data_IF_672098682329
#
_entry.id   IF_672098682329
#
_cell.length_a   1.000
_cell.length_b   1.000
_cell.length_c   1.000
_cell.angle_alpha   90.00
_cell.angle_beta   90.00
_cell.angle_gamma   90.00
#
_symmetry.space_group_name_H-M   'P 1'
#
loop_
_entity.id
_entity.type
_entity.pdbx_description
1 polymer ?
#
# COMPACT_ATOMS: atom_id res chain seq x y z
N UNK A 1 -1.08 31.29 -22.26
CA UNK A 1 -2.63 31.11 -21.18
C UNK A 1 -3.33 29.93 -21.73
N UNK A 2 -3.76 30.26 -22.96
CA UNK A 2 -4.48 28.96 -23.68
C UNK A 2 -4.27 27.55 -22.83
N UNK A 3 -3.56 26.74 -23.16
CA UNK A 3 -3.01 25.41 -23.15
C UNK A 3 -3.26 24.86 -21.75
N UNK A 4 -2.27 25.53 -20.94
CA UNK A 4 -2.96 25.25 -19.22
C UNK A 4 -4.53 25.07 -18.86
N UNK A 5 -5.18 26.24 -19.52
CA UNK A 5 -6.83 26.60 -19.40
C UNK A 5 -7.37 25.52 -19.59
N UNK A 6 -7.45 25.26 -21.24
CA UNK A 6 -7.89 23.85 -21.92
C UNK A 6 -7.89 22.72 -21.54
N UNK A 7 -6.44 22.55 -20.57
CA UNK A 7 -6.36 21.39 -20.37
C UNK A 7 -7.28 21.18 -18.49
N UNK A 8 -7.43 22.18 -17.89
CA UNK A 8 -8.57 22.12 -16.75
C UNK A 8 -9.26 22.33 -17.21
N UNK A 9 -10.47 22.57 -18.35
CA UNK A 9 -11.67 22.48 -18.56
C UNK A 9 -11.64 20.94 -19.32
N UNK A 10 -10.97 20.59 -19.76
CA UNK A 10 -10.91 18.94 -19.69
C UNK A 10 -10.64 18.31 -18.45
N UNK A 11 -10.21 18.13 -17.69
CA UNK A 11 -9.77 17.80 -16.38
C UNK A 11 -10.92 17.72 -15.77
N UNK A 12 -11.84 19.06 -15.59
CA UNK A 12 -12.78 18.93 -14.65
C UNK A 12 -14.28 18.20 -15.13
N UNK A 13 -13.67 18.49 -16.48
CA UNK A 13 -15.05 17.76 -17.34
C UNK A 13 -15.11 15.91 -17.12
N UNK A 14 -13.57 15.63 -17.09
CA UNK A 14 -13.47 14.42 -17.03
C UNK A 14 -13.58 13.64 -15.94
N UNK A 15 -13.24 14.60 -15.03
CA UNK A 15 -13.62 14.74 -13.27
C UNK A 15 -15.09 14.13 -13.05
N UNK A 16 -15.96 14.73 -14.07
CA UNK A 16 -17.44 14.87 -13.49
C UNK A 16 -17.88 13.87 -14.25
N UNK A 17 -17.28 13.30 -15.38
CA UNK A 17 -17.67 11.86 -16.19
C UNK A 17 -17.30 10.71 -15.17
N UNK A 18 -16.28 10.84 -14.48
CA UNK A 18 -15.64 9.63 -13.67
C UNK A 18 -16.46 9.65 -12.49
N UNK A 19 -16.91 10.80 -11.79
CA UNK A 19 -17.69 11.38 -10.92
C UNK A 19 -19.23 10.43 -10.89
N UNK A 20 -19.74 10.56 -12.05
CA UNK A 20 -20.87 9.93 -12.64
C UNK A 20 -20.72 8.27 -12.74
N UNK A 21 -19.73 7.71 -13.39
CA UNK A 21 -19.53 6.32 -13.47
C UNK A 21 -19.08 5.94 -11.75
N UNK A 22 -18.53 6.44 -11.10
CA UNK A 22 -18.18 6.28 -9.99
C UNK A 22 -19.57 6.26 -8.41
N UNK A 23 -20.80 6.89 -9.10
CA UNK A 23 -21.67 6.91 -8.53
C UNK A 23 -23.33 5.59 -9.10
N UNK A 24 -22.60 5.55 -10.47
CA UNK A 24 -23.58 4.24 -11.12
C UNK A 24 -23.06 3.47 -10.56
N UNK A 25 -21.70 3.41 -10.29
CA UNK A 25 -21.65 1.62 -10.18
C UNK A 25 -21.60 1.70 -8.04
N UNK A 26 -21.69 2.45 -8.16
CA UNK A 26 -22.08 2.44 -6.23
C UNK A 26 -20.71 2.16 -5.54
N UNK A 27 -19.62 2.80 -6.27
CA UNK A 27 -18.47 3.35 -5.20
C UNK A 27 -18.55 4.09 -4.93
N UNK A 28 -19.21 5.25 -4.80
CA UNK A 28 -18.98 6.45 -4.43
C UNK A 28 -20.95 6.76 -4.17
N UNK A 29 -20.70 6.90 -2.46
CA UNK A 29 -22.15 7.44 -2.40
C UNK A 29 -23.01 8.65 -2.91
N UNK A 30 -24.01 9.11 -3.35
CA UNK A 30 -24.15 10.28 -4.06
C UNK A 30 -24.13 11.39 -2.62
N UNK A 31 -23.12 12.26 -2.99
CA UNK A 31 -22.61 13.02 -2.20
C UNK A 31 -24.02 13.85 -1.65
N UNK A 32 -24.36 14.10 -0.99
CA UNK A 32 -25.40 15.01 -0.86
C UNK A 32 -25.52 16.72 -1.16
N UNK A 33 -26.33 16.80 -1.59
CA UNK A 33 -26.63 18.03 -3.05
C UNK A 33 -25.28 19.02 -2.20
N UNK A 34 -24.43 19.62 -3.07
CA UNK A 34 -23.59 20.81 -2.56
C UNK A 34 -24.17 22.12 -2.05
N UNK A 35 -25.66 22.02 -2.45
CA UNK A 35 -27.00 23.57 -1.49
C UNK A 35 -27.22 22.79 -0.16
N UNK A 36 -26.29 21.89 0.62
CA UNK A 36 -26.65 21.33 2.13
C UNK A 36 -26.04 22.05 2.77
N UNK A 37 -24.68 21.94 2.63
CA UNK A 37 -23.54 22.84 3.04
C UNK A 37 -23.87 24.12 3.12
N UNK A 38 -24.23 24.98 2.34
CA UNK A 38 -23.94 26.32 2.22
C UNK A 38 -24.51 26.99 3.30
N UNK A 39 -24.28 28.14 3.29
CA UNK A 39 -24.98 29.34 4.33
C UNK A 39 -25.99 29.67 3.46
N UNK A 40 -26.46 30.80 4.39
CA UNK A 40 -27.59 31.97 3.66
C UNK A 40 -27.33 32.76 2.59
N UNK A 41 -26.31 33.31 3.57
CA UNK A 41 -25.47 34.16 2.63
C UNK A 41 -24.75 34.28 1.54
N UNK A 42 -24.10 32.66 1.42
CA UNK A 42 -23.37 32.28 0.67
C UNK A 42 -24.84 32.01 -1.11
N UNK A 43 -25.68 31.22 -0.60
CA UNK A 43 -26.97 30.87 -1.00
C UNK A 43 -27.35 32.34 -2.36
N UNK A 44 -27.54 33.28 -1.52
CA UNK A 44 -27.43 34.81 -2.06
C UNK A 44 -26.19 34.89 -2.87
N UNK A 45 -25.14 35.34 -2.21
CA UNK A 45 -24.46 35.72 -3.37
C UNK A 45 -24.33 34.98 -4.65
N UNK A 46 -24.24 33.44 -4.58
CA UNK A 46 -24.10 32.61 -5.50
C UNK A 46 -25.93 33.17 -6.95
N UNK A 47 -26.56 32.84 -6.07
CA UNK A 47 -27.65 33.18 -6.68
C UNK A 47 -27.71 34.79 -7.61
N UNK A 48 -26.73 35.38 -7.27
CA UNK A 48 -26.38 36.83 -8.17
C UNK A 48 -25.56 36.91 -8.86
N UNK A 49 -24.34 35.66 -8.73
CA UNK A 49 -23.47 35.29 -9.93
C UNK A 49 -24.08 34.60 -10.36
N UNK A 50 -24.27 33.14 -10.78
CA UNK A 50 -25.52 32.86 -11.61
C UNK A 50 -26.47 33.64 -12.40
N UNK A 51 -27.39 34.56 -12.07
CA UNK A 51 -27.45 35.64 -12.82
C UNK A 51 -26.93 36.62 -13.38
N UNK A 52 -25.85 37.23 -13.22
CA UNK A 52 -25.03 37.63 -13.47
C UNK A 52 -23.70 36.99 -14.92
N UNK A 53 -23.86 36.22 -14.50
CA UNK A 53 -23.24 34.91 -15.75
C UNK A 53 -23.74 34.13 -17.00
N UNK A 54 -25.58 34.38 -16.37
CA UNK A 54 -26.20 34.15 -17.34
C UNK A 54 -26.69 35.26 -18.25
N UNK A 55 -26.47 36.31 -17.83
CA UNK A 55 -26.76 37.67 -18.67
C UNK A 55 -25.08 38.17 -19.45
N UNK A 56 -24.19 37.71 -18.95
CA UNK A 56 -23.07 37.23 -19.77
C UNK A 56 -22.89 36.75 -20.98
N UNK A 57 -23.67 35.32 -20.76
CA UNK A 57 -23.70 34.72 -21.75
C UNK A 57 -24.87 34.96 -22.79
N UNK A 58 -25.74 35.12 -22.52
CA UNK A 58 -26.94 35.97 -23.00
C UNK A 58 -26.45 37.26 -24.20
N UNK A 59 -25.43 38.34 -23.65
CA UNK A 59 -25.08 39.25 -24.58
C UNK A 59 -23.87 38.97 -25.32
N UNK A 60 -23.03 37.37 -24.54
CA UNK A 60 -22.29 37.39 -25.95
C UNK A 60 -22.54 36.49 -27.07
N UNK A 61 -23.74 35.68 -26.48
CA UNK A 61 -24.31 35.16 -28.10
C UNK A 61 -25.25 35.85 -28.37
N UNK A 62 -25.55 36.95 -28.14
CA UNK A 62 -26.32 38.34 -29.02
C UNK A 62 -25.26 39.04 -29.67
N UNK A 63 -24.29 39.00 -29.47
CA UNK A 63 -22.48 39.75 -30.11
C UNK A 63 -22.10 38.52 -31.09
N UNK A 64 -22.21 37.72 -30.46
CA UNK A 64 -21.60 36.34 -31.25
C UNK A 64 -22.14 36.52 -32.98
N UNK A 65 -21.31 37.02 -33.64
CA UNK A 65 -22.23 36.89 -35.38
C UNK A 65 -22.97 35.44 -35.70
N UNK A 66 -24.19 35.48 -35.88
CA UNK A 66 -25.02 33.90 -36.26
C UNK A 66 -24.00 33.39 -36.95
N UNK A 67 -22.73 32.80 -37.14
CA UNK A 67 -22.30 31.90 -38.27
C UNK A 67 -22.91 30.68 -38.27
N UNK A 68 -23.49 31.14 -40.06
CA UNK A 68 -24.29 30.34 -40.64
C UNK A 68 -23.18 29.28 -40.78
N UNK A 69 -23.38 27.55 -40.34
CA UNK A 69 -22.73 26.86 -39.98
C UNK A 69 -23.03 26.09 -41.92
N UNK A 70 -21.94 26.98 -42.49
CA UNK A 70 -21.77 26.57 -43.91
C UNK A 70 -20.88 25.71 -44.33
N UNK A 71 -20.99 23.99 -44.56
CA UNK A 71 -19.99 23.17 -44.71
C UNK A 71 -19.49 23.97 -45.93
N UNK A 72 -17.99 24.38 -45.95
CA UNK A 72 -16.63 24.27 -46.82
C UNK A 72 -16.47 23.16 -47.16
N UNK A 73 -16.52 22.96 -48.73
CA UNK A 73 -15.55 21.86 -49.07
C UNK A 73 -14.12 22.11 -49.33
N UNK A 74 -13.35 21.34 -48.57
CA UNK A 74 -11.89 21.44 -48.87
C UNK A 74 -11.32 22.74 -48.85
N UNK A 75 -10.90 23.44 -47.54
CA UNK A 75 -9.45 23.85 -47.91
C UNK A 75 -8.57 24.00 -47.33
N UNK A 76 -7.20 22.84 -46.72
CA UNK A 76 -6.23 23.55 -46.09
C UNK A 76 -5.63 24.79 -45.57
N UNK A 77 -6.20 25.61 -45.70
CA UNK A 77 -5.60 27.07 -45.22
C UNK A 77 -6.12 27.81 -44.22
N UNK A 78 -4.99 27.76 -43.19
CA UNK A 78 -5.77 28.02 -41.77
C UNK A 78 -5.58 29.90 -42.25
N UNK A 79 -6.75 30.67 -42.36
CA UNK A 79 -7.08 32.10 -42.54
C UNK A 79 -6.65 32.38 -40.77
N UNK A 80 -5.88 32.88 -40.41
CA UNK A 80 -6.13 33.51 -39.39
C UNK A 80 -6.67 34.87 -39.37
N UNK A 81 -8.18 34.91 -39.03
CA UNK A 81 -8.64 36.25 -38.80
C UNK A 81 -8.11 36.87 -37.48
N UNK A 82 -7.95 37.49 -37.31
CA UNK A 82 -7.45 38.13 -36.14
C UNK A 82 -8.92 38.85 -35.60
N UNK A 83 -9.78 37.52 -35.15
CA UNK A 83 -10.67 38.04 -34.23
C UNK A 83 -10.19 38.78 -33.12
N UNK A 84 -11.03 40.04 -33.17
CA UNK A 84 -10.45 40.78 -31.55
C UNK A 84 -10.94 39.71 -30.65
N UNK A 85 -10.06 39.77 -29.77
CA UNK A 85 -9.89 39.00 -28.30
C UNK A 85 -11.18 39.80 -27.32
N UNK A 86 -12.30 39.19 -27.82
CA UNK A 86 -13.45 39.72 -26.55
C UNK A 86 -13.19 38.79 -25.31
N UNK A 87 -12.74 39.90 -24.23
CA UNK A 87 -11.85 39.30 -22.85
C UNK A 87 -12.11 37.99 -22.25
N UNK A 88 -13.54 37.59 -22.54
CA UNK A 88 -14.23 36.64 -22.08
C UNK A 88 -14.69 35.55 -23.04
N UNK A 89 -13.84 34.32 -22.76
CA UNK A 89 -13.97 33.40 -23.89
C UNK A 89 -15.52 32.68 -23.05
N UNK A 90 -16.37 32.62 -24.40
CA UNK A 90 -17.52 31.82 -23.56
C UNK A 90 -17.69 30.43 -23.33
N UNK A 91 -16.56 29.38 -23.23
CA UNK A 91 -15.99 28.26 -22.59
C UNK A 91 -15.67 28.76 -21.20
N UNK A 92 -15.16 29.90 -20.41
CA UNK A 92 -15.26 30.18 -18.55
C UNK A 92 -16.42 30.78 -18.56
N UNK A 93 -17.32 31.23 -19.15
CA UNK A 93 -18.54 31.59 -18.68
C UNK A 93 -18.81 30.15 -18.27
N UNK A 94 -19.39 29.04 -19.53
CA UNK A 94 -19.53 27.94 -19.38
C UNK A 94 -19.32 26.93 -17.88
N UNK A 95 -17.71 27.23 -17.92
CA UNK A 95 -17.12 26.56 -16.66
C UNK A 95 -17.78 27.05 -15.44
N UNK A 96 -17.80 28.22 -15.35
CA UNK A 96 -17.93 29.06 -14.21
C UNK A 96 -19.71 28.93 -13.80
N UNK A 97 -19.95 28.40 -15.10
CA UNK A 97 -21.64 28.47 -14.71
C UNK A 97 -22.45 26.98 -14.36
N UNK A 98 -21.30 25.94 -14.31
CA UNK A 98 -21.05 24.50 -14.19
C UNK A 98 -20.19 24.19 -12.90
N UNK A 99 -19.26 25.00 -12.53
CA UNK A 99 -17.99 25.01 -11.28
C UNK A 99 -18.60 25.83 -10.45
N UNK A 100 -19.02 26.09 -9.25
CA UNK A 100 -18.95 26.51 -8.07
C UNK A 100 -17.24 27.05 -7.49
N UNK A 101 -17.07 28.43 -7.30
CA UNK A 101 -15.67 28.68 -6.56
C UNK A 101 -15.25 27.94 -5.72
N UNK A 102 -16.25 27.58 -4.80
CA UNK A 102 -16.29 26.58 -3.42
C UNK A 102 -16.18 24.99 -3.80
N UNK A 103 -16.88 25.20 -5.09
CA UNK A 103 -16.39 23.32 -5.37
C UNK A 103 -14.92 22.79 -5.50
N UNK A 104 -14.61 24.16 -6.53
CA UNK A 104 -12.92 24.62 -7.05
C UNK A 104 -12.00 24.46 -5.83
N UNK A 105 -12.39 25.39 -4.93
CA UNK A 105 -11.26 25.43 -3.90
C UNK A 105 -11.41 23.92 -2.88
N UNK A 106 -12.38 23.21 -3.17
CA UNK A 106 -12.74 21.67 -2.53
C UNK A 106 -12.19 21.28 -3.48
N UNK A 107 -12.15 20.81 -4.61
CA UNK A 107 -11.52 20.36 -5.31
C UNK A 107 -10.06 20.40 -5.32
N UNK A 108 -9.36 21.59 -5.29
CA UNK A 108 -8.16 21.67 -5.09
C UNK A 108 -7.30 21.39 -3.64
N UNK A 109 -8.04 21.42 -2.63
CA UNK A 109 -8.02 20.87 -1.25
C UNK A 109 -8.29 19.85 -1.39
N UNK A 110 -9.14 19.22 -2.23
CA UNK A 110 -9.22 17.58 -2.49
C UNK A 110 -8.05 16.41 -3.34
N UNK A 111 -7.41 17.52 -4.28
CA UNK A 111 -6.90 17.07 -5.35
C UNK A 111 -5.28 17.34 -4.51
N UNK A 112 -4.60 17.98 -3.51
CA UNK A 112 -3.29 17.79 -2.57
C UNK A 112 -3.58 16.42 -1.77
N UNK A 113 -3.23 15.24 -2.07
CA UNK A 113 -2.88 14.37 -1.08
C UNK A 113 -1.94 14.94 0.37
N UNK A 114 -3.35 15.06 1.01
CA UNK A 114 -2.39 15.65 2.50
C UNK A 114 -2.04 14.83 3.42
N UNK A 115 -2.40 13.52 3.22
CA UNK A 115 -1.75 12.21 4.01
C UNK A 115 -1.00 11.08 3.32
N UNK A 116 -0.01 10.91 4.48
CA UNK A 116 0.91 9.79 3.84
C UNK A 116 0.35 8.58 3.23
N UNK A 117 -0.71 8.47 4.25
CA UNK A 117 -1.96 7.26 4.03
C UNK A 117 -2.75 7.60 2.94
N UNK A 118 -2.86 8.77 2.24
CA UNK A 118 -3.57 8.41 0.71
C UNK A 118 -2.45 8.42 -0.20
N UNK A 119 -1.05 9.15 -0.07
CA UNK A 119 -0.42 8.90 -1.10
C UNK A 119 0.46 7.49 -1.52
N UNK A 120 0.71 6.70 -0.41
CA UNK A 120 0.97 5.46 -0.28
C UNK A 120 -0.26 4.53 -1.03
N UNK A 121 -1.41 4.59 -0.82
CA UNK A 121 -2.80 4.00 -1.04
C UNK A 121 -2.65 3.87 -2.76
N UNK A 122 -2.31 5.69 -3.09
CA UNK A 122 -2.67 5.89 -4.25
C UNK A 122 -1.33 5.04 -5.14
N UNK A 123 -0.18 5.55 -4.70
CA UNK A 123 1.36 4.64 -5.25
C UNK A 123 0.93 2.91 -5.69
N UNK A 124 0.21 2.40 -4.57
CA UNK A 124 -0.10 0.66 -4.14
C UNK A 124 -1.24 0.46 -5.89
N UNK A 125 -2.44 1.02 -6.03
CA UNK A 125 -2.83 1.12 -6.45
C UNK A 125 -2.38 1.36 -8.09
N UNK A 126 -1.86 2.22 -8.56
CA UNK A 126 -1.29 2.71 -9.98
C UNK A 126 -0.46 1.06 -9.87
N UNK A 127 0.19 0.69 -9.00
CA UNK A 127 1.55 -0.44 -9.12
C UNK A 127 0.63 -1.20 -9.20
N UNK A 128 -0.37 -1.74 -8.70
CA UNK A 128 -1.11 -2.96 -9.37
C UNK A 128 -1.40 -2.86 -10.22
N UNK A 129 -1.72 -2.06 -11.22
CA UNK A 129 -1.99 -1.94 -12.51
C UNK A 129 -0.45 -1.96 -13.24
N UNK A 130 0.52 -1.36 -13.01
CA UNK A 130 1.15 -1.35 -13.68
C UNK A 130 2.41 -2.55 -13.61
N UNK A 131 2.16 -3.54 -12.46
CA UNK A 131 3.44 -5.09 -12.76
C UNK A 131 2.48 -5.46 -13.38
N UNK A 132 3.16 -6.38 -14.69
CA UNK A 132 5.04 -7.05 -14.27
C UNK A 132 5.76 -5.20 -14.20
N UNK A 133 5.34 -4.44 -14.99
CA UNK A 133 6.51 -3.27 -15.55
C UNK A 133 7.39 -2.60 -14.37
N UNK A 134 8.24 -3.28 -14.56
CA UNK A 134 9.42 -2.82 -13.48
C UNK A 134 10.87 -3.05 -13.82
N UNK A 135 11.48 -1.76 -13.14
CA UNK A 135 12.87 -1.14 -13.70
C UNK A 135 13.36 -1.39 -11.84
N UNK A 136 14.55 -1.97 -12.25
CA UNK A 136 15.93 -2.31 -10.83
C UNK A 136 17.38 -1.35 -11.20
N UNK A 137 17.95 -0.31 -10.41
CA UNK A 137 18.74 0.44 -10.87
C UNK A 137 20.29 -0.67 -10.97
N UNK A 138 20.77 -0.14 -12.01
CA UNK A 138 22.06 -0.68 -12.20
C UNK A 138 23.12 -1.10 -11.05
N UNK A 139 23.84 -2.26 -10.99
CA UNK A 139 24.39 -2.18 -9.78
C UNK A 139 25.77 -1.24 -9.24
N UNK A 140 26.57 -0.68 -10.78
CA UNK A 140 27.77 -0.07 -11.34
C UNK A 140 27.26 1.72 -11.47
N UNK A 141 25.63 1.99 -11.13
CA UNK A 141 25.75 3.04 -11.13
C UNK A 141 26.44 4.35 -10.18
N UNK A 142 26.91 3.77 -8.91
CA UNK A 142 27.82 4.13 -8.47
C UNK A 142 28.72 5.05 -8.79
N UNK A 143 29.60 4.25 -10.38
CA UNK A 143 30.42 4.65 -11.01
C UNK A 143 30.05 5.78 -12.07
N UNK A 144 28.97 6.08 -12.02
CA UNK A 144 28.08 6.68 -12.99
C UNK A 144 28.32 8.32 -12.97
N UNK A 145 28.21 8.87 -13.64
CA UNK A 145 27.38 10.53 -14.05
C UNK A 145 26.03 10.25 -13.71
N UNK A 146 25.04 11.33 -12.64
CA UNK A 146 24.09 11.11 -12.18
C UNK A 146 22.88 11.44 -13.47
N UNK A 147 23.81 11.90 -14.48
CA UNK A 147 22.65 11.63 -15.90
C UNK A 147 22.79 10.52 -16.55
N UNK A 148 23.78 9.47 -16.53
CA UNK A 148 24.36 8.52 -17.03
C UNK A 148 23.71 7.33 -16.30
N UNK A 149 22.69 7.66 -15.43
CA UNK A 149 22.05 6.06 -14.76
C UNK A 149 21.45 4.93 -15.95
N UNK A 150 21.51 4.12 -15.39
CA UNK A 150 21.05 2.90 -15.80
C UNK A 150 19.96 2.28 -15.19
N UNK A 151 19.18 1.49 -16.00
CA UNK A 151 17.98 0.83 -15.26
C UNK A 151 18.09 -0.45 -15.75
N UNK A 152 17.31 -1.66 -15.06
CA UNK A 152 17.27 -2.57 -16.22
C UNK A 152 15.67 -3.22 -15.97
N UNK A 153 15.02 -3.72 -17.17
CA UNK A 153 14.33 -4.20 -16.68
C UNK A 153 13.81 -5.70 -16.73
N UNK A 154 12.97 -6.36 -16.72
CA UNK A 154 12.61 -8.20 -17.42
C UNK A 154 13.06 -8.28 -18.87
N UNK A 155 12.24 -7.41 -19.96
CA UNK A 155 12.19 -7.63 -21.45
C UNK A 155 13.47 -7.05 -21.83
N UNK A 156 13.48 -6.22 -21.54
CA UNK A 156 15.20 -5.24 -21.87
C UNK A 156 16.34 -4.69 -20.47
N UNK A 157 17.34 -4.95 -20.66
CA UNK A 157 18.40 -4.54 -20.23
C UNK A 157 19.27 -3.07 -20.37
N UNK A 158 19.84 -2.39 -19.56
CA UNK A 158 20.67 -0.80 -19.54
C UNK A 158 19.16 0.64 -20.28
N UNK A 159 18.41 0.51 -20.07
CA UNK A 159 17.47 1.19 -19.96
C UNK A 159 17.85 2.87 -19.30
N UNK A 160 17.98 4.17 -19.85
CA UNK A 160 17.97 5.08 -19.11
C UNK A 160 16.46 5.86 -18.88
N UNK A 161 16.32 6.95 -18.08
CA UNK A 161 15.61 7.89 -17.75
C UNK A 161 15.07 8.72 -18.71
N UNK A 162 14.00 9.06 -19.05
CA UNK A 162 13.38 9.78 -20.16
C UNK A 162 13.97 11.45 -19.53
N UNK A 163 14.56 12.04 -20.70
CA UNK A 163 15.19 13.31 -19.50
C UNK A 163 14.27 14.61 -19.13
N UNK A 164 12.85 14.57 -19.69
CA UNK A 164 12.10 15.58 -19.66
C UNK A 164 11.69 14.62 -18.27
N UNK A 165 11.58 13.09 -18.01
CA UNK A 165 10.81 13.32 -16.55
C UNK A 165 11.58 13.72 -15.37
N UNK A 166 11.07 13.50 -14.29
CA UNK A 166 11.23 14.10 -12.99
C UNK A 166 12.39 13.91 -12.95
N UNK A 167 12.41 12.24 -12.46
CA UNK A 167 13.18 11.43 -12.09
C UNK A 167 14.56 11.48 -13.35
N UNK A 168 14.67 11.89 -14.51
CA UNK A 168 15.56 12.22 -15.44
C UNK A 168 16.44 13.32 -14.90
N UNK A 169 15.66 14.63 -14.41
CA UNK A 169 15.90 15.52 -13.78
C UNK A 169 17.21 15.49 -12.04
N UNK A 170 16.36 14.87 -11.74
CA UNK A 170 16.72 14.39 -10.01
C UNK A 170 16.91 12.85 -9.72
N UNK A 171 17.93 12.97 -10.48
CA UNK A 171 18.26 11.00 -10.55
C UNK A 171 19.22 11.00 -9.30
N UNK A 172 19.60 11.91 -8.29
CA UNK A 172 20.18 11.63 -7.04
C UNK A 172 19.19 10.82 -6.15
N UNK A 173 18.11 11.37 -6.11
CA UNK A 173 16.78 10.84 -5.24
C UNK A 173 16.50 9.48 -5.55
N UNK A 174 17.51 8.42 -6.53
CA UNK A 174 17.09 7.07 -6.84
C UNK A 174 18.63 6.59 -6.36
N UNK A 175 19.38 7.54 -5.86
CA UNK A 175 20.66 6.58 -5.51
C UNK A 175 20.70 6.56 -4.27
N UNK A 176 21.25 5.46 -3.48
CA UNK A 176 21.24 4.83 -2.07
C UNK A 176 22.99 5.60 -2.18
N UNK A 177 22.54 6.72 -0.62
CA UNK A 177 23.53 7.10 0.12
C UNK A 177 24.43 6.99 0.55
N UNK A 178 25.49 6.28 0.49
CA UNK A 178 26.59 5.69 1.55
C UNK A 178 26.79 5.82 3.03
N UNK A 179 25.43 6.35 3.41
CA UNK A 179 25.39 6.47 4.52
C UNK A 179 24.15 5.65 5.35
N UNK A 180 23.56 5.16 4.22
CA UNK A 180 22.06 4.29 4.10
C UNK A 180 22.69 2.95 3.95
N UNK A 181 24.09 2.63 3.53
CA UNK A 181 24.50 1.12 3.36
C UNK A 181 25.16 0.68 4.30
N UNK A 182 24.26 -1.05 4.81
CA UNK A 182 25.26 -1.21 5.75
C UNK A 182 26.11 -2.23 5.07
N UNK A 183 27.17 -2.45 6.22
CA UNK A 183 28.37 -3.25 5.13
C UNK A 183 28.17 -4.95 5.83
N UNK A 184 27.57 -5.32 4.82
CA UNK A 184 27.21 -6.74 4.82
C UNK A 184 28.02 -7.98 4.21
N UNK A 185 28.09 -9.43 4.44
CA UNK A 185 28.85 -10.26 3.79
C UNK A 185 28.98 -10.44 1.87
N UNK A 186 28.18 -9.40 1.46
CA UNK A 186 27.45 -9.75 0.13
C UNK A 186 28.37 -8.56 -0.93
N UNK A 187 28.44 -8.97 -2.07
CA UNK A 187 28.90 -8.25 -2.97
C UNK A 187 28.12 -6.98 -3.57
N UNK A 188 26.96 -6.93 -3.09
CA UNK A 188 25.87 -6.17 -3.46
C UNK A 188 25.26 -5.41 -1.82
N UNK A 189 24.81 -4.00 -2.33
CA UNK A 189 24.77 -2.61 -0.82
C UNK A 189 23.57 -3.39 -0.33
N UNK A 190 23.62 -3.69 0.88
CA UNK A 190 22.58 -3.95 1.89
C UNK A 190 21.69 -2.84 2.19
N UNK A 191 20.28 -2.06 2.24
CA UNK A 191 20.06 -1.22 3.04
C UNK A 191 18.70 -0.93 2.75
N UNK A 192 18.21 -0.51 3.51
CA UNK A 192 16.42 0.20 3.78
C UNK A 192 15.75 0.44 2.63
N UNK A 193 16.51 1.55 1.72
CA UNK A 193 16.00 2.57 1.00
C UNK A 193 16.10 1.94 0.06
N UNK A 194 16.18 0.40 -0.61
CA UNK A 194 16.45 -0.34 -1.82
C UNK A 194 14.96 0.23 -2.99
N UNK A 195 14.83 1.03 -4.18
CA UNK A 195 13.55 1.58 -4.55
C UNK A 195 13.97 1.03 -6.01
N UNK A 196 12.22 0.73 -6.43
CA UNK A 196 12.25 0.10 -8.01
C UNK A 196 11.64 1.43 -8.28
N UNK A 197 11.11 1.38 -9.77
CA UNK A 197 10.76 2.17 -10.78
C UNK A 197 9.91 1.62 -11.38
N UNK A 198 8.13 1.64 -11.16
CA UNK A 198 7.46 1.05 -12.15
C UNK A 198 7.41 2.44 -13.11
N UNK A 199 7.02 1.53 -14.16
CA UNK A 199 6.69 2.62 -15.96
C UNK A 199 5.75 2.19 -16.57
N UNK A 200 5.49 3.08 -17.53
CA UNK A 200 3.67 2.77 -17.33
C UNK A 200 4.13 2.79 -19.38
N UNK A 201 5.57 3.02 -19.92
CA UNK A 201 5.55 2.81 -21.27
C UNK A 201 6.69 2.82 -21.73
N UNK A 202 7.58 2.00 -22.41
CA UNK A 202 9.08 2.37 -23.03
C UNK A 202 8.75 2.79 -24.19
N UNK A 203 9.57 4.12 -24.39
CA UNK A 203 10.45 4.65 -25.07
C UNK A 203 11.46 4.33 -26.40
N UNK A 204 11.26 3.78 -27.30
CA UNK A 204 12.63 3.72 -28.09
C UNK A 204 12.92 4.33 -28.99
N UNK A 205 13.88 4.69 -29.03
CA UNK A 205 14.78 5.83 -29.87
C UNK A 205 16.21 4.81 -30.16
N UNK A 206 17.40 6.23 -30.42
CA UNK A 206 18.89 5.10 -30.44
C UNK A 206 18.91 4.53 -29.08
N UNK A 207 18.09 4.81 -28.18
CA UNK A 207 18.65 4.59 -26.54
C UNK A 207 17.02 4.09 -25.79
N UNK A 208 17.02 3.12 -24.93
CA UNK A 208 15.05 2.99 -24.65
C UNK A 208 14.80 3.81 -23.30
N UNK A 209 14.05 4.92 -23.29
CA UNK A 209 13.97 5.63 -22.33
C UNK A 209 12.54 4.87 -21.60
N UNK A 210 12.87 5.09 -20.29
CA UNK A 210 11.52 4.51 -19.48
C UNK A 210 10.74 6.75 -19.19
N UNK A 211 9.34 6.02 -19.71
CA UNK A 211 8.48 7.26 -19.22
C UNK A 211 7.36 7.24 -18.35
N UNK A 212 7.08 7.79 -17.78
CA UNK A 212 6.32 7.87 -16.87
C UNK A 212 6.58 7.53 -15.79
N UNK A 213 7.00 7.39 -14.99
CA UNK A 213 7.99 6.43 -13.97
C UNK A 213 7.48 6.94 -12.46
N UNK A 214 7.54 5.68 -11.69
CA UNK A 214 6.76 5.95 -10.28
C UNK A 214 7.77 5.26 -9.11
N UNK A 215 8.34 5.73 -8.37
CA UNK A 215 8.90 5.20 -7.46
C UNK A 215 8.58 4.94 -6.41
N UNK A 216 8.83 3.10 -6.00
CA UNK A 216 8.17 2.23 -5.21
C UNK A 216 9.69 1.67 -4.08
N UNK A 217 9.24 1.37 -2.74
CA UNK A 217 10.08 0.54 -1.95
C UNK A 217 10.24 -1.21 -2.77
N UNK A 218 11.54 -1.26 -2.99
CA UNK A 218 11.64 -2.60 -3.49
C UNK A 218 10.84 -3.82 -3.31
N UNK A 219 11.27 -4.47 -1.87
CA UNK A 219 10.69 -5.56 -1.35
C UNK A 219 9.35 -5.60 -0.89
N UNK A 220 9.38 -4.38 -0.39
CA UNK A 220 7.22 -4.30 0.05
C UNK A 220 6.31 -5.11 -1.87
N UNK A 221 7.09 -4.18 -2.54
CA UNK A 221 6.17 -3.70 -4.02
C UNK A 221 6.35 -5.19 -4.62
N UNK A 222 7.11 -6.19 -4.54
CA UNK A 222 7.42 -7.27 -5.26
C UNK A 222 7.03 -8.24 -4.57
N UNK A 223 7.11 -8.24 -3.01
CA UNK A 223 5.89 -9.43 -2.08
C UNK A 223 4.13 -9.15 -2.20
N UNK A 224 4.36 -7.97 -2.02
CA UNK A 224 2.97 -8.09 -2.56
C UNK A 224 2.05 -7.96 -4.22
N UNK A 225 2.62 -7.96 -5.25
CA UNK A 225 1.98 -7.89 -6.39
C UNK A 225 2.65 -8.88 -7.21
N UNK A 226 3.96 -9.75 -7.22
CA UNK A 226 4.85 -10.31 -7.47
C UNK A 226 3.41 -11.78 -7.73
N UNK A 227 3.33 -12.31 -9.28
CA UNK A 227 2.94 -13.77 -9.19
C UNK A 227 3.71 -15.20 -8.77
N UNK A 228 5.23 -15.06 -8.79
CA UNK A 228 5.81 -16.62 -8.35
C UNK A 228 6.44 -15.62 -7.06
N UNK A 229 6.42 -16.55 -6.11
CA UNK A 229 7.80 -16.20 -5.23
C UNK A 229 8.48 -17.66 -4.98
N UNK A 230 9.89 -17.40 -5.13
CA UNK A 230 10.18 -18.88 -4.60
C UNK A 230 11.16 -18.55 -3.77
N UNK A 231 11.41 -19.68 -2.05
CA UNK A 231 11.89 -19.41 -1.10
C UNK A 231 12.83 -20.08 -0.81
N UNK A 232 14.00 -19.94 0.14
CA UNK A 232 14.74 -21.01 0.96
C UNK A 232 13.87 -21.34 2.39
N UNK A 233 14.28 -22.49 2.83
CA UNK A 233 14.20 -23.07 3.98
C UNK A 233 13.64 -22.08 5.37
N UNK A 234 14.40 -21.03 5.84
CA UNK A 234 15.03 -19.54 6.05
C UNK A 234 14.18 -18.19 5.42
N UNK A 235 13.59 -18.51 4.24
CA UNK A 235 13.03 -17.35 3.84
C UNK A 235 14.60 -16.09 3.96
N UNK A 236 15.61 -16.51 3.85
CA UNK A 236 16.28 -15.18 3.78
C UNK A 236 16.79 -15.09 2.29
N UNK A 237 16.30 -16.14 1.67
CA UNK A 237 16.32 -15.92 0.18
C UNK A 237 14.82 -15.66 -0.81
N UNK A 238 15.00 -14.93 -1.25
CA UNK A 238 13.60 -14.91 -1.95
C UNK A 238 13.88 -14.23 -3.32
N UNK A 239 13.11 -15.45 -4.26
CA UNK A 239 13.61 -14.84 -5.63
C UNK A 239 11.85 -14.65 -6.10
N UNK A 240 12.06 -13.47 -7.11
CA UNK A 240 10.40 -12.89 -7.49
C UNK A 240 10.82 -12.63 -9.12
N UNK A 241 9.23 -13.46 -9.65
CA UNK A 241 8.90 -13.71 -10.75
C UNK A 241 10.27 -14.42 -11.64
N UNK A 242 10.74 -14.91 -11.17
CA UNK A 242 12.77 -15.45 -11.58
C UNK A 242 13.43 -14.88 -12.39
N UNK A 243 13.38 -13.51 -11.67
CA UNK A 243 14.04 -12.57 -12.37
C UNK A 243 14.71 -11.37 -11.30
N UNK A 244 13.94 -11.53 -10.24
CA UNK A 244 14.85 -10.68 -8.71
C UNK A 244 15.04 -11.58 -7.73
N UNK A 245 15.90 -11.52 -7.11
CA UNK A 245 16.43 -12.23 -6.03
C UNK A 245 16.65 -11.27 -4.72
N UNK A 246 15.83 -10.99 -3.06
CA UNK A 246 16.15 -10.63 -2.28
C UNK A 246 16.64 -11.24 -1.05
N UNK A 247 18.14 -10.79 -0.48
CA UNK A 247 18.74 -11.29 0.12
C UNK A 247 18.33 -10.79 1.72
N UNK A 248 17.82 -11.23 2.85
CA UNK A 248 17.89 -10.76 4.06
C UNK A 248 18.70 -11.56 4.97
N UNK A 249 19.82 -10.61 5.54
CA UNK A 249 20.55 -10.70 6.54
C UNK A 249 19.86 -11.45 7.75
N UNK A 250 18.88 -11.03 7.97
CA UNK A 250 18.44 -11.50 9.28
C UNK A 250 16.94 -12.18 8.86
N UNK A 251 16.96 -13.74 9.39
CA UNK A 251 15.68 -14.78 8.56
C UNK A 251 14.27 -14.16 9.47
N UNK A 252 14.97 -13.38 10.60
CA UNK A 252 13.72 -13.15 11.65
C UNK A 252 12.48 -12.25 10.70
N UNK A 253 13.69 -11.10 10.75
CA UNK A 253 12.74 -10.14 9.84
C UNK A 253 12.03 -10.29 8.72
N UNK A 254 12.51 -11.71 7.68
CA UNK A 254 12.03 -12.08 6.60
C UNK A 254 10.85 -12.72 6.64
N UNK A 255 10.93 -13.91 7.76
CA UNK A 255 9.66 -14.32 8.08
C UNK A 255 8.42 -13.57 8.81
N UNK A 256 8.49 -12.34 9.50
CA UNK A 256 7.77 -11.67 9.61
C UNK A 256 7.51 -10.76 8.52
N UNK A 257 8.54 -10.42 7.55
CA UNK A 257 7.52 -9.35 6.62
C UNK A 257 6.64 -10.55 5.56
N UNK A 258 7.30 -11.68 5.22
CA UNK A 258 6.85 -12.81 4.27
C UNK A 258 4.77 -13.08 5.12
N UNK A 259 4.79 -13.25 6.60
CA UNK A 259 3.69 -13.50 7.10
C UNK A 259 2.91 -12.12 7.07
N UNK A 260 3.09 -10.95 7.50
CA UNK A 260 2.49 -9.70 7.68
C UNK A 260 2.10 -9.80 5.73
N UNK A 261 2.53 -9.82 4.52
CA UNK A 261 2.26 -9.67 3.56
C UNK A 261 1.27 -11.04 3.35
N UNK A 262 1.16 -12.54 3.09
CA UNK A 262 0.41 -13.79 3.14
C UNK A 262 -1.23 -13.17 3.56
N UNK A 263 -0.79 -12.29 4.94
CA UNK A 263 -1.91 -12.11 5.19
C UNK A 263 -2.83 -11.59 4.83
N UNK A 264 -1.76 -9.66 4.23
CA UNK A 264 -2.73 -8.95 3.46
C UNK A 264 -3.14 -9.25 2.25
N UNK A 265 -2.00 -10.24 1.42
CA UNK A 265 -2.64 -10.59 0.49
C UNK A 265 -4.25 -11.77 0.44
N UNK A 266 -4.22 -12.87 1.68
CA UNK A 266 -5.07 -13.34 1.85
C UNK A 266 -6.44 -12.54 2.55
N UNK A 267 -6.65 -11.18 3.33
CA UNK A 267 -7.27 -10.50 3.32
C UNK A 267 -8.05 -9.46 2.05
N UNK A 268 -6.52 -9.04 0.87
CA UNK A 268 -7.68 -8.21 -0.28
C UNK A 268 -8.18 -9.45 -0.39
N UNK A 269 -7.82 -11.03 -1.15
CA UNK A 269 -8.91 -11.71 -1.92
C UNK A 269 -9.89 -11.92 -0.76
N UNK A 270 -10.28 -12.15 0.18
CA UNK A 270 -11.35 -11.76 1.15
C UNK A 270 -13.17 -10.43 0.99
N UNK A 271 -11.12 -9.55 0.93
CA UNK A 271 -12.70 -7.97 0.74
C UNK A 271 -12.81 -8.28 -1.08
N UNK A 272 -12.06 -8.71 -1.89
CA UNK A 272 -12.69 -8.89 -3.28
C UNK A 272 -13.79 -10.25 -3.34
N UNK A 273 -13.69 -11.18 -2.53
CA UNK A 273 -15.58 -12.03 -2.60
C UNK A 273 -16.32 -11.60 -1.94
N UNK A 274 -15.98 -11.02 -0.41
CA UNK A 274 -16.98 -9.85 0.06
C UNK A 274 -17.99 -9.11 -0.94
N UNK A 275 -16.92 -8.16 -1.84
CA UNK A 275 -17.43 -7.11 -2.95
C UNK A 275 -18.11 -7.58 -3.93
N UNK A 276 -18.07 -9.38 -3.94
CA UNK A 276 -18.60 -9.45 -5.18
C UNK A 276 -19.99 -10.20 -4.35
N UNK A 277 -20.11 -10.48 -3.15
CA UNK A 277 -21.24 -11.25 -2.12
C UNK A 277 -22.08 -9.78 -2.21
N UNK A 278 -21.97 -8.40 -2.29
CA UNK A 278 -22.43 -7.11 -1.81
C UNK A 278 -22.18 -7.07 -0.09
N UNK A 279 -21.54 -8.31 0.31
CA UNK A 279 -21.27 -8.08 2.16
C UNK A 279 -20.74 -6.56 2.77
N UNK A 280 -20.58 -6.68 4.30
CA UNK A 280 -20.22 -5.31 4.55
C UNK A 280 -19.00 -5.46 4.68
N UNK A 281 -17.97 -4.70 4.25
CA UNK A 281 -16.39 -4.49 3.46
C UNK A 281 -15.62 -3.88 4.59
N UNK A 282 -16.61 -2.61 5.38
CA UNK A 282 -16.39 -1.54 6.11
C UNK A 282 -14.87 -2.10 7.03
N UNK A 283 -14.93 -3.22 8.08
CA UNK A 283 -13.89 -3.38 8.61
C UNK A 283 -12.95 -3.97 8.03
N UNK A 284 -13.06 -5.38 7.19
CA UNK A 284 -11.64 -5.72 6.22
C UNK A 284 -11.15 -4.69 5.80
N UNK A 285 -11.51 -3.65 4.82
CA UNK A 285 -11.02 -2.81 4.26
C UNK A 285 -10.22 -1.63 5.17
N UNK A 286 -10.88 -1.63 6.60
CA UNK A 286 -9.84 -0.78 7.33
C UNK A 286 -8.95 -1.30 7.89
N UNK A 287 -8.94 -2.80 8.45
CA UNK A 287 -7.72 -3.59 8.17
C UNK A 287 -6.68 -3.77 7.67
N UNK A 288 -7.25 -3.92 6.05
CA UNK A 288 -6.43 -4.21 4.86
C UNK A 288 -5.41 -2.72 4.78
N UNK A 289 -6.12 -1.57 4.94
CA UNK A 289 -5.35 -0.09 4.44
C UNK A 289 -4.69 0.17 5.70
N UNK A 290 -5.12 -0.15 6.78
CA UNK A 290 -3.56 0.36 8.16
C UNK A 290 -2.52 -1.02 7.76
N UNK A 291 -3.00 -2.28 7.29
CA UNK A 291 -1.56 -3.19 7.31
C UNK A 291 -0.79 -2.96 5.95
N UNK A 292 -1.45 -2.65 4.56
CA UNK A 292 -0.79 -1.90 4.03
C UNK A 292 0.14 -1.00 3.90
N UNK A 293 -0.40 0.43 4.87
CA UNK A 293 0.25 1.48 4.82
C UNK A 293 1.19 1.09 5.68
N UNK A 294 1.15 -0.02 6.80
CA UNK A 294 2.25 -0.33 7.87
C UNK A 294 3.28 -0.90 7.16
N UNK A 295 3.05 -1.99 6.19
CA UNK A 295 3.70 -2.79 5.68
C UNK A 295 5.11 -1.91 4.45
N UNK A 296 4.41 -0.84 3.94
CA UNK A 296 4.87 0.45 2.94
C UNK A 296 5.62 1.09 4.12
N UNK A 297 5.83 1.40 5.48
CA UNK A 297 6.91 1.96 6.27
C UNK A 297 7.52 0.83 7.00
N UNK A 298 7.54 -0.18 6.86
CA UNK A 298 8.91 -1.33 7.35
C UNK A 298 9.89 -1.10 6.92
N UNK A 299 10.85 -0.30 7.63
CA UNK A 299 12.75 0.04 7.29
C UNK A 299 13.33 -1.53 7.78
N UNK A 300 13.33 -2.12 6.60
CA UNK A 300 14.31 -3.70 6.62
C UNK A 300 15.41 -3.29 5.83
N UNK A 301 16.36 -3.93 6.57
CA UNK A 301 17.14 -4.05 5.25
C UNK A 301 17.44 -5.28 4.82
N UNK A 302 18.00 -4.99 3.41
CA UNK A 302 17.70 -6.24 2.31
C UNK A 302 18.85 -5.99 1.85
N UNK A 303 19.37 -6.78 0.32
CA UNK A 303 19.71 -6.77 -0.48
C UNK A 303 19.41 -7.12 -1.74
N UNK A 304 19.34 -6.14 -3.12
CA UNK A 304 18.40 -6.73 -4.09
C UNK A 304 19.49 -7.03 -5.36
N UNK A 305 19.41 -8.43 -5.91
CA UNK A 305 20.27 -8.58 -7.08
C UNK A 305 19.03 -8.82 -8.05
N UNK A 306 19.74 -8.51 -9.55
CA UNK A 306 19.06 -9.02 -10.10
C UNK A 306 19.75 -10.35 -11.28
N UNK A 307 18.47 -11.88 -11.01
CA UNK A 307 19.18 -12.33 -11.86
C UNK A 307 19.26 -12.97 -13.17
N UNK A 308 20.25 -13.72 -13.96
CA UNK A 308 20.76 -13.85 -15.01
C UNK A 308 20.03 -15.68 -15.29
N UNK A 309 19.91 -15.74 -16.50
CA UNK A 309 19.62 -16.96 -16.80
C UNK A 309 20.52 -17.88 -16.83
N UNK A 310 21.95 -17.82 -16.28
CA UNK A 310 22.43 -18.77 -16.01
C UNK A 310 22.29 -18.76 -14.07
N UNK A 311 22.13 -18.08 -13.24
CA UNK A 311 21.80 -18.06 -12.13
C UNK A 311 21.04 -19.16 -11.41
N UNK A 312 19.66 -18.89 -12.56
CA UNK A 312 18.47 -19.79 -12.62
C UNK A 312 18.74 -20.82 -12.42
N UNK A 313 19.38 -21.47 -13.65
CA UNK A 313 20.17 -22.66 -13.59
C UNK A 313 20.74 -23.10 -12.45
N UNK A 314 21.64 -22.44 -11.73
CA UNK A 314 22.37 -23.08 -10.22
C UNK A 314 21.23 -22.50 -8.94
N UNK A 315 20.85 -22.05 -8.88
CA UNK A 315 19.93 -21.46 -8.31
C UNK A 315 18.29 -22.75 -7.26
N UNK A 316 17.85 -23.61 -7.96
CA UNK A 316 16.87 -24.34 -7.77
C UNK A 316 17.58 -25.58 -7.37
N UNK A 317 16.90 -26.32 -6.64
CA UNK A 317 17.33 -27.71 -6.28
C UNK A 317 17.10 -29.01 -6.91
N UNK A 318 15.81 -28.96 -7.82
CA UNK A 318 15.64 -29.02 -9.02
C UNK A 318 14.34 -30.26 -8.09
N UNK A 319 13.78 -31.21 -9.24
CA UNK A 319 12.71 -32.27 -9.09
C UNK A 319 12.69 -33.28 -7.61
N UNK A 320 11.96 -33.22 -6.86
CA UNK A 320 11.77 -34.29 -6.12
C UNK A 320 12.49 -34.06 -4.58
N UNK A 321 12.81 -33.07 -4.69
CA UNK A 321 13.81 -32.41 -3.19
C UNK A 321 13.30 -31.99 -2.73
N UNK A 322 12.69 -31.66 -1.29
CA UNK A 322 12.52 -31.06 -0.64
C UNK A 322 11.16 -30.86 -0.14
N UNK A 323 10.42 -32.07 -0.15
CA UNK A 323 9.24 -32.53 -0.14
C UNK A 323 8.69 -32.36 1.73
N UNK A 324 7.76 -31.42 2.12
CA UNK A 324 7.25 -31.12 3.98
C UNK A 324 5.85 -31.18 3.70
N UNK A 325 5.81 -32.69 4.12
CA UNK A 325 4.27 -32.98 4.17
C UNK A 325 3.64 -32.49 5.70
N UNK A 326 2.70 -31.77 5.67
CA UNK A 326 2.21 -30.90 7.00
C UNK A 326 1.24 -30.05 6.29
N UNK A 327 0.60 -29.38 7.78
CA UNK A 327 -0.44 -28.35 7.70
C UNK A 327 -0.22 -26.75 7.28
N UNK A 328 -0.66 -26.03 6.39
CA UNK A 328 -0.38 -24.89 6.01
C UNK A 328 -0.40 -24.07 7.29
N UNK A 329 0.18 -23.90 7.64
CA UNK A 329 0.55 -22.38 8.86
C UNK A 329 -0.26 -20.85 8.61
N UNK A 330 0.32 -20.96 7.41
CA UNK A 330 0.17 -19.30 7.02
C UNK A 330 -0.81 -18.99 5.90
N UNK A 331 -1.72 -20.65 5.35
CA UNK A 331 -3.12 -20.24 5.04
C UNK A 331 -3.87 -21.68 5.31
N UNK A 332 -5.17 -21.37 6.20
CA UNK A 332 -5.37 -22.93 6.99
C UNK A 332 -6.55 -23.21 5.69
N UNK A 333 -6.96 -22.21 5.01
CA UNK A 333 -7.95 -22.87 3.75
C UNK A 333 -6.94 -23.88 1.99
N UNK A 334 -6.11 -23.64 2.36
CA UNK A 334 -5.35 -24.26 1.40
C UNK A 334 -4.62 -25.74 1.18
N UNK A 335 -4.43 -26.22 0.73
CA UNK A 335 -3.90 -27.94 0.56
C UNK A 335 -2.22 -27.38 0.25
N UNK A 336 -1.56 -28.06 0.91
CA UNK A 336 -0.15 -27.96 0.38
C UNK A 336 0.38 -29.10 -1.03
N UNK A 337 0.79 -28.02 -1.80
CA UNK A 337 0.71 -29.86 -3.15
C UNK A 337 2.55 -29.03 -3.59
N UNK A 338 2.94 -30.61 -3.58
CA UNK A 338 4.44 -30.63 -4.06
C UNK A 338 4.71 -29.91 -5.33
N UNK A 339 5.89 -29.01 -5.71
CA UNK A 339 6.41 -28.68 -7.05
C UNK A 339 6.96 -29.76 -7.55
N UNK A 340 6.53 -30.10 -8.35
CA UNK A 340 7.19 -31.33 -9.87
C UNK A 340 8.82 -30.79 -10.38
N UNK A 341 8.06 -29.81 -11.03
CA UNK A 341 9.35 -28.92 -11.75
C UNK A 341 10.71 -28.14 -11.22
N UNK A 342 10.72 -27.31 -10.02
CA UNK A 342 10.92 -26.49 -9.31
C UNK A 342 11.72 -27.21 -7.76
N UNK A 343 11.07 -28.10 -7.23
CA UNK A 343 11.00 -28.92 -5.94
C UNK A 343 10.31 -27.85 -5.12
N UNK A 344 9.93 -28.67 -3.55
CA UNK A 344 9.78 -27.83 -2.86
C UNK A 344 8.39 -27.82 -2.71
N UNK A 345 7.99 -26.91 -1.82
CA UNK A 345 6.29 -26.80 -1.84
C UNK A 345 5.29 -25.71 -1.72
N UNK A 346 4.17 -26.24 -2.07
CA UNK A 346 3.40 -25.15 -2.57
C UNK A 346 2.69 -24.66 -1.05
N UNK A 347 2.79 -23.21 -0.54
CA UNK A 347 2.00 -22.41 0.49
C UNK A 347 1.05 -21.82 -0.03
N UNK A 348 1.07 -21.43 -1.34
CA UNK A 348 -0.21 -20.49 -1.87
C UNK A 348 -0.19 -20.56 -2.92
N UNK A 349 -1.03 -19.96 -4.29
CA UNK A 349 -0.92 -20.57 -5.60
C UNK A 349 0.37 -19.80 -6.46
N UNK A 350 1.16 -18.26 -5.56
CA UNK A 350 1.58 -18.09 -5.66
C UNK A 350 3.22 -18.11 -4.80
N UNK A 351 3.41 -18.44 -3.81
CA UNK A 351 4.32 -18.92 -3.35
C UNK A 351 4.93 -20.21 -2.93
N UNK A 352 5.98 -20.83 -3.16
CA UNK A 352 6.72 -22.48 -3.26
C UNK A 352 7.59 -21.93 -2.44
N UNK A 353 7.77 -22.79 -1.34
CA UNK A 353 8.91 -22.75 -0.10
C UNK A 353 9.78 -24.06 -0.20
N UNK A 354 11.11 -23.66 0.01
CA UNK A 354 12.16 -24.97 0.06
C UNK A 354 12.51 -25.27 -1.15
N UNK A 355 12.15 -24.35 -2.25
CA UNK A 355 12.40 -24.75 -3.50
C UNK A 355 14.62 -24.27 -4.01
N UNK A 356 14.44 -23.60 -2.57
CA UNK A 356 15.66 -22.90 -3.63
C UNK A 356 17.15 -23.54 -2.77
N UNK A 357 18.38 -23.22 -3.33
CA UNK A 357 19.61 -24.15 -2.40
C UNK A 357 19.82 -23.34 -1.76
N UNK A 358 20.05 -23.71 -0.61
CA UNK A 358 20.19 -23.61 0.96
C UNK A 358 21.94 -22.98 1.16
N UNK A 359 22.41 -22.31 1.68
CA UNK A 359 23.98 -22.24 2.05
C UNK A 359 24.44 -22.26 3.66
N UNK A 360 23.05 -22.00 4.21
CA UNK A 360 22.91 -22.06 5.84
C UNK A 360 22.95 -23.86 6.32
N UNK A 361 23.13 -23.82 7.38
CA UNK A 361 22.48 -24.74 8.73
C UNK A 361 21.73 -23.50 9.43
N UNK A 362 20.51 -25.15 9.65
CA UNK A 362 19.50 -24.06 10.44
C UNK A 362 20.06 -23.43 11.55
N UNK A 363 19.63 -22.32 12.17
CA UNK A 363 20.39 -22.03 13.31
C UNK A 363 18.79 -21.96 14.32
N UNK A 364 19.72 -22.31 15.70
CA UNK A 364 18.56 -22.49 16.79
C UNK A 364 18.50 -21.52 17.70
N UNK A 365 16.64 -21.83 17.43
CA UNK A 365 15.78 -21.08 17.48
C UNK A 365 15.20 -21.23 19.03
N UNK A 366 15.32 -20.21 19.72
CA UNK A 366 14.78 -19.74 21.43
C UNK A 366 13.47 -19.38 21.34
N UNK A 367 12.20 -20.04 21.96
CA UNK A 367 11.31 -19.72 22.04
C UNK A 367 10.61 -18.81 23.44
N UNK A 368 10.58 -17.53 23.25
CA UNK A 368 10.20 -16.33 24.35
C UNK A 368 9.46 -16.83 25.29
N UNK A 369 8.24 -17.60 24.90
CA UNK A 369 7.11 -17.88 25.67
C UNK A 369 7.25 -19.47 26.34
N UNK A 370 8.01 -20.85 26.00
CA UNK A 370 7.98 -21.49 26.48
C UNK A 370 9.58 -22.16 26.58
N UNK A 371 10.60 -21.41 26.66
CA UNK A 371 12.03 -21.66 26.43
C UNK A 371 12.48 -23.03 26.07
N UNK A 372 11.61 -23.18 24.83
CA UNK A 372 12.01 -24.51 24.00
C UNK A 372 13.13 -23.97 23.48
N UNK A 373 14.72 -24.60 23.05
CA UNK A 373 15.50 -24.84 22.15
C UNK A 373 15.79 -25.64 21.09
N UNK A 374 15.44 -25.44 19.94
CA UNK A 374 15.45 -26.42 18.99
C UNK A 374 15.47 -25.06 17.42
N UNK A 375 16.41 -25.94 16.88
CA UNK A 375 16.47 -25.36 15.28
C UNK A 375 15.12 -26.19 14.49
N UNK A 376 14.39 -25.37 14.60
CA UNK A 376 12.88 -25.40 13.85
C UNK A 376 12.66 -24.70 12.61
N UNK A 377 12.45 -25.44 11.45
CA UNK A 377 12.00 -24.57 9.93
C UNK A 377 10.94 -23.15 10.54
N UNK A 378 10.46 -22.52 9.09
CA UNK A 378 9.76 -21.83 9.69
C UNK A 378 8.82 -21.76 9.58
N UNK A 379 8.28 -22.92 9.06
CA UNK A 379 6.63 -23.88 9.65
C UNK A 379 6.30 -24.23 10.70
N UNK A 380 7.84 -25.24 11.22
CA UNK A 380 7.63 -25.50 12.42
C UNK A 380 7.52 -24.47 13.29
N UNK A 381 8.16 -23.39 13.83
CA UNK A 381 8.46 -22.31 14.21
C UNK A 381 6.85 -21.31 14.43
N UNK A 382 6.10 -21.28 13.08
CA UNK A 382 5.16 -20.91 13.43
C UNK A 382 3.80 -21.58 13.58
N UNK A 383 3.47 -23.03 13.37
CA UNK A 383 2.67 -24.01 14.08
C UNK A 383 3.01 -24.05 15.46
N UNK A 384 4.49 -23.66 16.25
CA UNK A 384 4.44 -23.68 17.24
C UNK A 384 4.27 -22.82 18.19
N UNK A 385 4.45 -21.23 17.70
CA UNK A 385 3.90 -19.76 17.81
C UNK A 385 2.38 -19.98 17.82
N UNK A 386 2.11 -21.11 17.33
CA UNK A 386 0.26 -20.84 16.95
C UNK A 386 -0.41 -21.53 18.19
N UNK A 387 -0.16 -22.69 19.06
CA UNK A 387 -0.27 -23.69 19.63
C UNK A 387 1.00 -22.84 20.92
N UNK A 388 1.61 -22.11 20.83
CA UNK A 388 2.58 -21.73 21.99
C UNK A 388 1.95 -20.22 22.70
N UNK A 389 0.65 -19.94 22.64
CA UNK A 389 -0.04 -18.78 23.54
C UNK A 389 1.22 -18.83 24.84
N UNK A 390 1.65 -17.65 25.44
CA UNK A 390 1.94 -17.29 26.58
C UNK A 390 1.14 -17.66 27.57
N UNK A 391 1.04 -18.42 28.63
CA UNK A 391 0.66 -19.37 29.79
C UNK A 391 0.22 -18.24 30.29
N UNK A 392 -0.81 -16.75 30.17
CA UNK A 392 -0.85 -15.75 31.02
C UNK A 392 -0.37 -16.01 32.40
N UNK A 393 0.70 -15.13 32.56
CA UNK A 393 1.61 -14.68 33.92
C UNK A 393 0.70 -15.95 35.01
N UNK A 394 1.38 -17.37 35.50
CA UNK A 394 1.08 -17.83 36.61
C UNK A 394 0.87 -17.04 37.98
N UNK A 395 -0.16 -15.97 37.80
CA UNK A 395 -0.54 -16.04 39.15
C UNK A 395 -1.88 -17.13 39.41
N UNK A 396 -1.59 -17.68 40.33
CA UNK A 396 -1.74 -18.53 41.34
C UNK A 396 -2.91 -17.55 41.84
N UNK A 397 -4.19 -17.91 41.12
CA UNK A 397 -5.31 -17.66 41.41
C UNK A 397 -5.83 -19.11 42.38
N UNK A 398 -5.06 -18.69 43.89
CA UNK A 398 -5.61 -19.32 44.92
C UNK A 398 -7.27 -18.67 44.34
N UNK A 399 -8.15 -19.73 44.07
CA UNK A 399 -9.66 -19.29 44.57
C UNK A 399 -9.64 -18.61 46.30
N UNK A 400 -9.53 -17.19 46.34
CA UNK A 400 -10.30 -16.52 47.35
C UNK A 400 -11.56 -15.89 46.29
N UNK A 401 -12.82 -16.34 47.02
CA UNK A 401 -13.85 -15.88 46.58
C UNK A 401 -13.78 -14.49 46.79
N UNK A 402 -13.60 -13.96 45.78
CA UNK A 402 -13.87 -12.23 45.65
C UNK A 402 -15.38 -12.33 45.61
N UNK A 403 -16.37 -12.25 46.94
CA UNK A 403 -17.56 -11.71 46.53
C UNK A 403 -17.83 -9.91 46.08
N UNK A 404 -18.63 -10.28 44.56
CA UNK A 404 -18.48 -8.96 43.94
C UNK A 404 -18.96 -7.49 45.16
N UNK A 405 -18.50 -6.17 45.81
CA UNK A 405 -18.75 -5.33 46.63
C UNK A 405 -20.11 -5.16 46.39
N UNK A 406 -20.59 -5.26 47.34
CA UNK A 406 -21.96 -4.80 47.61
C UNK A 406 -21.80 -2.97 48.21
N UNK A 407 -22.68 -2.43 47.05
CA UNK A 407 -22.71 -0.81 47.35
C UNK A 407 -23.19 -0.69 48.80
N UNK A 408 -21.76 0.37 48.99
CA UNK A 408 -21.28 0.73 50.59
C UNK A 408 -21.00 0.15 51.71
N UNK A 409 -19.85 -0.79 50.97
CA UNK A 409 -18.83 -1.69 51.90
C UNK A 409 -17.64 -0.66 51.43
N UNK A 410 -17.53 -0.79 52.62
CA UNK A 410 -15.61 -0.37 53.87
C UNK A 410 -14.97 -1.12 53.66
N UNK A 411 -13.50 -0.99 53.66
CA UNK A 411 -12.56 -1.85 54.20
C UNK A 411 -12.48 -1.50 55.61
N UNK A 412 -12.41 -2.51 56.67
CA UNK A 412 -12.46 -2.48 57.90
C UNK A 412 -11.26 -3.57 58.40
N UNK A 413 -10.41 -3.11 58.95
CA UNK A 413 -9.17 -3.75 59.44
C UNK A 413 -9.58 -3.91 61.17
N UNK A 414 -9.84 -5.59 61.05
CA UNK A 414 -10.51 -5.88 62.95
C UNK A 414 -8.71 -6.35 63.42
N UNK A 415 -8.53 -5.43 64.60
CA UNK A 415 -7.57 -5.31 65.19
C UNK A 415 -7.45 -6.94 65.87
N UNK A 416 -8.63 -7.61 66.28
CA UNK A 416 -8.35 -9.33 66.90
C UNK A 416 -8.16 -10.49 65.60
N UNK A 417 -8.74 -10.13 64.57
CA UNK A 417 -8.73 -11.01 63.33
C UNK A 417 -7.24 -10.81 62.40
N UNK A 418 -6.69 -9.56 62.73
CA UNK A 418 -5.46 -9.21 61.65
C UNK A 418 -5.81 -9.07 60.27
N UNK A 419 -7.34 -9.23 59.77
CA UNK A 419 -7.69 -9.30 58.54
C UNK A 419 -8.31 -8.21 57.75
N UNK A 420 -7.86 -7.15 56.94
CA UNK A 420 -8.74 -6.57 56.04
C UNK A 420 -10.09 -6.92 55.55
N UNK A 421 -11.09 -6.81 56.10
CA UNK A 421 -12.36 -7.11 55.72
C UNK A 421 -13.37 -5.83 54.66
N UNK A 422 -13.70 -6.36 53.95
CA UNK A 422 -14.81 -5.51 53.24
C UNK A 422 -16.03 -5.61 53.47
N UNK A 423 -16.70 -4.74 54.76
CA UNK A 423 -18.23 -5.30 55.00
C UNK A 423 -19.04 -4.06 55.29
N UNK A 424 -20.25 -3.95 54.76
CA UNK A 424 -21.18 -2.36 55.57
C UNK A 424 -21.11 -2.25 57.05
N UNK A 425 -21.31 -0.91 57.55
CA UNK A 425 -21.38 -0.65 58.30
C UNK A 425 -22.04 -1.76 60.10
N UNK A 426 -23.14 -1.89 59.45
CA UNK A 426 -23.63 -3.43 60.04
C UNK A 426 -22.98 -4.35 60.60
N UNK A 427 -22.64 -4.61 59.84
CA UNK A 427 -21.60 -6.09 59.33
C UNK A 427 -20.29 -6.04 60.52
N UNK A 428 -19.55 -4.92 60.43
CA UNK A 428 -18.81 -3.98 61.05
C UNK A 428 -19.22 -4.58 62.64
N UNK A 429 -20.39 -4.03 63.36
CA UNK A 429 -21.21 -3.96 64.83
C UNK A 429 -21.00 -5.73 65.14
N UNK A 430 -21.69 -6.18 63.96
CA UNK A 430 -21.81 -7.90 64.30
C UNK A 430 -19.99 -8.68 64.62
N UNK A 431 -19.01 -8.24 63.64
CA UNK A 431 -17.98 -8.60 63.75
C UNK A 431 -17.39 -7.99 65.07
N UNK A 432 -17.52 -6.78 65.47
CA UNK A 432 -17.09 -7.00 67.18
C UNK A 432 -17.74 -7.36 67.76
N UNK A 433 -18.98 -7.52 67.50
CA UNK A 433 -19.90 -8.56 68.95
C UNK A 433 -19.33 -9.99 69.08
N UNK A 434 -19.11 -10.20 67.95
CA UNK A 434 -18.20 -11.81 68.22
C UNK A 434 -17.00 -12.14 68.55
N UNK A 435 -16.05 -11.36 68.49
CA UNK A 435 -15.18 -11.11 69.53
C UNK A 435 -15.35 -10.70 70.96
N UNK A 436 -16.34 -10.24 71.46
CA UNK A 436 -16.81 -9.66 72.81
C UNK A 436 -17.46 -10.83 73.81
N UNK A 437 -17.31 -12.48 73.55
CA UNK A 437 -17.90 -13.65 74.30
C UNK A 437 -16.80 -14.01 74.95
#
# INVERSE_FOLDING_TARGET
RGLEEQRFYEMTKLRAQFKELLQDCGLLKASERPSASLSSAERSLRHGEVKLLKSMKRSLQEEAPRRRRTLKPDTWTLAEDEEDKSTVDIRDIDFRLSNDSSQLQNLLAGSSACSYKDLAMLKLILTSGLYPQLAVPDEFNHCKTVSEQLFHSESKPFVSLHPMSFFGNNSSVLQLDDADIVPGPGKHPLSHKHQLLCYMSLLETTKAYLVNTLRMPAAQTLLIFCHELHTNIDLTRIVCDSWLELKFPVAETAQTLVRKVVQARSQWEKLLQLRFEDGDCDAVERSLTQQLVELMNNQIVYSLKRLLAADLKLLYVGPGYNMAEGVNPLCPDQEVTVNEKLGGVHLAPYLTYNCLIDDFLLETWTCESCGLVAALNFLEKHQHLQGCQPSSVNKESKEEESCAPKPNSMAYDCPDCCKTLYLTSIEILKHKRSHSC
#
